data_IF_887813167115
#
_entry.id   IF_887813167115
#
_cell.length_a   1.000
_cell.length_b   1.000
_cell.length_c   1.000
_cell.angle_alpha   90.00
_cell.angle_beta   90.00
_cell.angle_gamma   90.00
#
_symmetry.space_group_name_H-M   'P 1'
#
loop_
_entity.id
_entity.type
_entity.pdbx_description
1 polymer ?
#
# COMPACT_ATOMS: atom_id res chain seq x y z
N UNK A 1 -35.81 48.80 -6.83
CA UNK A 1 -34.65 48.12 -7.35
C UNK A 1 -33.90 47.23 -6.58
N UNK A 2 -33.67 45.94 -6.61
CA UNK A 2 -33.94 44.55 -7.31
C UNK A 2 -32.45 44.88 -8.09
N UNK A 3 -31.20 44.02 -7.26
CA UNK A 3 -29.99 43.77 -8.25
C UNK A 3 -29.49 44.57 -7.32
N UNK A 4 -28.02 44.22 -6.60
CA UNK A 4 -27.35 42.82 -6.70
C UNK A 4 -26.45 42.39 -5.31
N UNK A 5 -26.92 41.34 -5.33
CA UNK A 5 -26.07 40.40 -4.55
C UNK A 5 -26.27 38.75 -4.95
N UNK A 6 -25.32 38.83 -5.80
CA UNK A 6 -24.94 37.63 -6.52
C UNK A 6 -23.37 37.92 -6.67
N UNK A 7 -22.22 37.19 -6.16
CA UNK A 7 -20.85 37.25 -6.51
C UNK A 7 -20.06 37.63 -5.00
N UNK A 8 -19.30 36.55 -4.57
CA UNK A 8 -18.86 35.73 -4.67
C UNK A 8 -18.49 34.67 -3.12
N UNK A 9 -18.88 33.38 -3.56
CA UNK A 9 -18.20 32.35 -2.68
C UNK A 9 -17.59 31.57 -4.07
N UNK A 10 -16.30 32.11 -4.18
CA UNK A 10 -14.82 31.29 -4.72
C UNK A 10 -14.83 30.49 -3.12
N UNK A 11 -15.51 29.02 -3.22
CA UNK A 11 -15.39 28.23 -2.25
C UNK A 11 -13.58 28.09 -2.90
N UNK A 12 -12.32 28.29 -1.80
CA UNK A 12 -11.17 27.54 -1.92
C UNK A 12 -11.42 26.32 -1.81
N UNK A 13 -11.39 25.80 -2.99
CA UNK A 13 -11.20 24.11 -3.26
C UNK A 13 -9.32 24.07 -3.48
N UNK A 14 -9.04 24.27 -2.05
CA UNK A 14 -7.57 23.37 -1.54
C UNK A 14 -7.51 21.91 -2.14
N UNK A 15 -6.73 22.18 -3.40
CA UNK A 15 -5.76 21.03 -4.24
C UNK A 15 -5.36 19.79 -2.78
N UNK A 16 -5.98 18.54 -2.33
CA UNK A 16 -5.95 18.06 -1.42
C UNK A 16 -4.83 17.29 -2.28
N UNK A 17 -3.38 17.48 -2.44
CA UNK A 17 -2.73 16.62 -2.37
C UNK A 17 -2.40 15.30 -1.56
N UNK A 18 -2.51 14.02 -1.46
CA UNK A 18 -1.92 13.43 -0.58
C UNK A 18 -0.06 13.69 0.18
N UNK A 19 -0.25 13.71 1.19
CA UNK A 19 0.84 14.04 1.39
C UNK A 19 1.76 12.48 2.17
N UNK A 20 3.16 12.27 2.28
CA UNK A 20 3.57 11.78 2.76
C UNK A 20 3.00 11.31 4.36
N UNK A 21 3.05 10.09 4.70
CA UNK A 21 2.77 10.18 6.38
C UNK A 21 3.70 9.45 6.63
N UNK A 22 4.36 10.15 7.25
CA UNK A 22 6.49 9.70 7.92
C UNK A 22 6.11 8.72 9.32
N UNK A 23 4.99 8.89 9.82
CA UNK A 23 5.51 7.92 11.57
C UNK A 23 4.40 7.43 11.29
N UNK A 24 4.30 5.97 12.07
CA UNK A 24 3.25 5.02 12.77
C UNK A 24 2.07 6.16 12.90
N UNK A 25 2.04 6.76 13.85
CA UNK A 25 1.14 7.47 14.28
C UNK A 25 0.25 8.37 13.09
N UNK A 26 0.66 8.62 11.69
CA UNK A 26 0.10 9.67 11.34
C UNK A 26 -0.44 8.61 10.37
N UNK A 27 -0.56 7.57 9.77
CA UNK A 27 -0.93 6.73 9.06
C UNK A 27 -2.06 6.19 9.74
N UNK A 28 -1.77 5.48 11.02
CA UNK A 28 -2.93 5.22 12.01
C UNK A 28 -4.45 6.74 12.11
N UNK A 29 -3.71 7.65 12.60
CA UNK A 29 -4.36 8.40 12.02
C UNK A 29 -5.37 8.87 10.86
N UNK A 30 -4.31 8.54 9.51
CA UNK A 30 -5.11 8.98 8.90
C UNK A 30 -5.97 8.07 8.04
N UNK A 31 -5.71 6.65 8.15
CA UNK A 31 -6.65 5.73 8.46
C UNK A 31 -7.58 5.73 9.29
N UNK A 32 -7.55 6.41 10.56
CA UNK A 32 -9.03 6.31 11.32
C UNK A 32 -9.97 7.44 11.04
N UNK A 33 -9.16 8.59 10.31
CA UNK A 33 -9.95 9.62 9.59
C UNK A 33 -10.83 9.17 8.02
N UNK A 34 -10.35 7.90 7.92
CA UNK A 34 -11.26 7.39 6.47
C UNK A 34 -10.64 7.87 5.31
N UNK A 35 -9.08 8.46 5.40
CA UNK A 35 -8.02 8.93 3.85
C UNK A 35 -7.99 7.99 3.30
N UNK A 36 -8.06 8.14 1.70
CA UNK A 36 -7.53 6.68 1.50
C UNK A 36 -5.47 6.66 1.10
N UNK A 37 -5.23 5.57 1.65
CA UNK A 37 -3.96 5.65 1.71
C UNK A 37 -3.85 4.67 0.47
N UNK A 38 -1.96 5.08 0.19
CA UNK A 38 -1.57 4.95 -1.38
C UNK A 38 -0.17 3.86 -0.63
N UNK A 39 0.09 2.78 -0.68
CA UNK A 39 1.45 2.49 0.18
C UNK A 39 2.64 2.04 -1.25
N UNK A 40 3.62 2.62 -1.12
CA UNK A 40 5.00 2.89 -2.45
C UNK A 40 6.09 2.07 -1.61
N UNK A 41 6.14 0.77 -2.74
CA UNK A 41 7.58 0.27 -2.07
C UNK A 41 8.76 0.38 -3.45
N UNK A 42 9.90 0.22 -2.81
CA UNK A 42 11.30 0.12 -3.57
C UNK A 42 11.28 -1.15 -3.04
N UNK A 43 11.96 -1.94 -3.80
CA UNK A 43 12.16 -3.12 -3.69
C UNK A 43 13.57 -3.79 -3.03
N UNK A 44 14.40 -2.65 -3.53
CA UNK A 44 16.00 -2.55 -3.42
C UNK A 44 16.57 -1.94 -2.92
N UNK A 45 15.51 -1.05 -2.01
CA UNK A 45 16.07 -0.29 -0.71
C UNK A 45 15.24 -1.37 0.34
N UNK A 46 14.73 -2.40 0.02
CA UNK A 46 14.72 -3.38 1.69
C UNK A 46 15.37 -4.60 1.15
N UNK A 47 15.25 -5.67 2.79
CA UNK A 47 16.06 -6.22 2.75
C UNK A 47 14.56 -7.78 2.16
N UNK A 48 15.13 -7.86 0.83
CA UNK A 48 14.64 -8.83 0.36
C UNK A 48 15.97 -10.06 0.07
N UNK A 49 15.39 -11.46 0.75
CA UNK A 49 16.42 -12.69 0.95
C UNK A 49 16.88 -12.98 -0.93
N UNK A 50 15.79 -12.43 -1.97
CA UNK A 50 15.91 -12.60 -3.10
C UNK A 50 15.72 -11.77 -3.56
N UNK A 51 16.40 -10.40 -3.81
CA UNK A 51 15.53 -9.17 -4.45
C UNK A 51 15.91 -9.36 -5.95
N UNK A 52 14.78 -9.13 -7.03
CA UNK A 52 14.95 -9.54 -8.48
C UNK A 52 15.95 -8.50 -8.65
N UNK A 53 16.89 -8.93 -10.01
CA UNK A 53 18.05 -8.30 -10.44
C UNK A 53 17.27 -7.17 -10.94
N UNK A 54 16.08 -7.01 -11.31
CA UNK A 54 15.58 -5.55 -12.15
C UNK A 54 15.02 -4.67 -11.07
N UNK A 55 14.90 -3.12 -11.01
CA UNK A 55 14.41 -2.37 -10.08
C UNK A 55 13.06 -2.30 -10.25
N UNK A 56 12.51 -2.61 -8.89
CA UNK A 56 10.94 -2.45 -9.25
C UNK A 56 10.41 -1.37 -7.81
N UNK A 57 9.99 -0.52 -8.30
CA UNK A 57 8.87 0.28 -7.23
C UNK A 57 7.42 -0.67 -7.88
N UNK A 58 7.03 -0.58 -6.58
CA UNK A 58 5.22 -0.78 -6.91
C UNK A 58 4.37 0.11 -6.24
N UNK A 59 3.07 0.43 -6.67
CA UNK A 59 2.46 1.06 -5.45
C UNK A 59 0.93 0.24 -5.90
N UNK A 60 0.69 0.30 -4.36
CA UNK A 60 -0.78 -0.27 -4.24
C UNK A 60 -1.85 1.11 -3.57
N UNK A 61 -3.00 0.61 -3.16
CA UNK A 61 -4.14 1.40 -2.56
C UNK A 61 -5.11 0.55 -2.51
N UNK A 62 -4.83 -0.53 -1.06
CA UNK A 62 -5.95 -0.73 -0.50
C UNK A 62 -6.79 -0.56 -0.10
N UNK A 63 -7.72 -1.12 -0.33
CA UNK A 63 -9.59 -0.65 -0.02
C UNK A 63 -9.74 -0.79 1.67
N UNK A 64 -8.86 -1.74 2.62
CA UNK A 64 -9.01 -2.05 4.15
C UNK A 64 -7.85 -2.03 4.49
N UNK A 65 -7.62 -1.21 5.86
CA UNK A 65 -6.86 -1.44 6.75
C UNK A 65 -7.44 -1.78 8.08
N UNK A 66 -6.49 -2.70 9.05
CA UNK A 66 -6.65 -2.33 10.62
C UNK A 66 -5.61 -2.00 11.52
N UNK A 67 -6.15 -0.81 12.02
CA UNK A 67 -4.98 -0.28 12.95
C UNK A 67 -5.36 -1.84 14.38
N UNK A 68 -4.64 -1.90 15.11
CA UNK A 68 -4.37 -2.80 15.99
C UNK A 68 -3.55 -2.85 16.82
N UNK A 69 -4.15 -2.48 17.95
CA UNK A 69 -3.85 -2.07 19.43
C UNK A 69 -2.58 -0.96 19.38
N UNK A 70 -2.58 0.25 18.62
CA UNK A 70 -1.87 1.06 18.64
C UNK A 70 -0.08 0.66 18.14
N UNK A 71 -0.42 -0.58 17.55
CA UNK A 71 1.40 -1.28 17.39
C UNK A 71 1.47 -1.74 16.24
N UNK A 72 0.40 -2.14 15.40
CA UNK A 72 0.61 -2.22 14.23
C UNK A 72 -0.79 -2.07 13.26
N UNK A 73 -0.41 -1.98 11.98
CA UNK A 73 -1.45 -1.39 10.81
C UNK A 73 -1.25 -2.56 9.74
N UNK A 74 -2.14 -3.53 9.68
CA UNK A 74 -2.61 -4.72 8.87
C UNK A 74 -3.42 -4.05 7.29
N UNK A 75 -3.19 -4.80 6.45
CA UNK A 75 -3.46 -4.59 5.17
C UNK A 75 -3.28 -5.81 4.42
N UNK A 76 -4.14 -5.97 2.83
CA UNK A 76 -3.38 -7.29 2.52
C UNK A 76 -4.23 -6.47 0.73
N UNK A 77 -4.04 -7.05 -0.34
CA UNK A 77 -4.11 -7.15 -1.89
C UNK A 77 -3.98 -8.64 -2.17
N UNK A 78 -4.74 -8.92 -2.95
CA UNK A 78 -5.57 -9.90 -4.02
C UNK A 78 -5.00 -9.34 -5.20
N UNK A 79 -3.81 -9.95 -6.21
CA UNK A 79 -3.57 -9.36 -7.49
C UNK A 79 -3.92 -10.38 -8.36
N UNK A 80 -4.36 -10.10 -9.19
CA UNK A 80 -4.60 -11.20 -10.63
C UNK A 80 -3.69 -10.73 -11.19
N UNK A 81 -2.76 -11.91 -11.66
CA UNK A 81 -1.79 -11.81 -13.13
C UNK A 81 -1.93 -12.49 -13.97
N UNK A 82 -0.90 -12.87 -15.19
CA UNK A 82 -0.56 -13.92 -15.90
C UNK A 82 0.76 -13.42 -16.13
N UNK A 83 1.49 -12.81 -15.47
CA UNK A 83 2.89 -12.23 -15.68
C UNK A 83 3.48 -12.48 -14.73
N UNK A 84 3.23 -13.72 -13.69
CA UNK A 84 4.34 -14.54 -12.68
C UNK A 84 5.42 -14.91 -13.05
N UNK A 85 6.28 -14.70 -12.40
CA UNK A 85 7.53 -15.79 -13.27
C UNK A 85 7.59 -17.42 -13.07
N UNK A 86 6.99 -17.27 -12.14
CA UNK A 86 6.44 -18.72 -11.79
C UNK A 86 5.71 -19.63 -12.62
N UNK A 87 4.81 -19.16 -12.59
CA UNK A 87 3.60 -19.17 -13.81
C UNK A 87 3.32 -18.50 -15.13
N UNK A 88 4.12 -18.22 -15.64
CA UNK A 88 3.87 -17.29 -16.84
C UNK A 88 2.60 -17.17 -17.93
N UNK A 89 1.77 -16.89 -18.07
CA UNK A 89 0.36 -17.29 -18.81
C UNK A 89 -0.16 -18.13 -17.99
N UNK A 90 -0.22 -18.70 -17.16
CA UNK A 90 -1.31 -19.26 -16.38
C UNK A 90 -1.77 -18.38 -15.07
N UNK A 91 -2.92 -18.30 -15.07
CA UNK A 91 -4.31 -17.09 -14.14
C UNK A 91 -3.21 -17.73 -12.48
N UNK A 92 -2.67 -16.74 -11.93
CA UNK A 92 -2.50 -16.49 -10.91
C UNK A 92 -2.96 -15.52 -9.99
N UNK A 93 -3.38 -15.58 -8.38
CA UNK A 93 -3.04 -14.96 -7.41
C UNK A 93 -2.17 -14.77 -6.98
N UNK A 94 -1.81 -13.45 -6.62
CA UNK A 94 -0.70 -12.89 -5.67
C UNK A 94 -1.15 -12.15 -4.43
N UNK A 95 -1.36 -12.39 -3.27
CA UNK A 95 -1.76 -13.08 -2.32
C UNK A 95 -0.51 -11.82 -1.39
N UNK A 96 -0.57 -10.34 -1.31
CA UNK A 96 0.08 -10.00 -0.96
C UNK A 96 -0.68 -9.29 0.45
N UNK A 97 0.28 -9.68 1.99
CA UNK A 97 -0.34 -9.18 2.80
C UNK A 97 1.11 -7.77 3.42
N UNK A 98 0.62 -7.02 4.13
CA UNK A 98 1.41 -5.61 4.52
C UNK A 98 1.27 -5.44 6.14
N UNK A 99 2.23 -5.87 6.79
CA UNK A 99 2.32 -5.41 8.25
C UNK A 99 3.20 -3.95 8.18
N UNK A 100 3.23 -2.84 8.99
CA UNK A 100 3.52 -1.56 9.76
C UNK A 100 3.52 -2.02 11.16
N UNK A 101 4.62 -2.29 11.49
CA UNK A 101 4.60 -1.73 13.60
C UNK A 101 5.08 -0.80 13.59
N UNK A 102 5.02 -0.15 14.98
CA UNK A 102 4.97 1.09 15.30
C UNK A 102 6.34 1.41 15.40
N UNK A 103 7.60 0.64 15.46
CA UNK A 103 8.64 0.94 15.49
C UNK A 103 9.33 0.95 13.71
N UNK A 104 8.14 1.61 13.01
CA UNK A 104 8.85 1.54 11.82
C UNK A 104 9.29 0.53 10.75
N UNK A 105 9.18 -0.78 11.37
CA UNK A 105 9.78 -2.16 11.02
C UNK A 105 8.27 -2.70 9.72
N UNK A 106 8.51 -2.71 8.66
CA UNK A 106 7.55 -3.35 7.65
C UNK A 106 7.78 -4.63 6.97
N UNK A 107 6.58 -5.42 7.13
CA UNK A 107 6.97 -6.75 6.68
C UNK A 107 5.90 -7.44 5.60
N UNK A 108 6.32 -7.47 4.55
CA UNK A 108 5.50 -7.58 3.20
C UNK A 108 5.89 -8.95 2.52
N UNK A 109 4.54 -9.99 2.89
CA UNK A 109 4.09 -11.51 2.58
C UNK A 109 3.61 -11.63 1.04
N UNK A 110 4.47 -11.74 0.22
CA UNK A 110 3.91 -11.91 -0.92
C UNK A 110 3.68 -13.79 -1.03
N UNK A 111 1.90 -14.19 -1.14
CA UNK A 111 1.46 -15.44 -1.52
C UNK A 111 1.10 -15.83 -2.86
N UNK A 112 1.68 -16.30 -3.79
CA UNK A 112 1.40 -16.43 -4.82
C UNK A 112 0.37 -18.53 -5.18
N UNK A 113 -0.54 -18.01 -5.59
CA UNK A 113 -1.37 -19.03 -5.49
C UNK A 113 -2.38 -19.26 -6.72
N UNK A 114 -2.23 -20.41 -7.58
CA UNK A 114 -3.21 -20.63 -8.78
C UNK A 114 -4.24 -20.55 -8.76
N UNK A 115 -5.34 -19.39 -9.77
CA UNK A 115 -6.20 -18.93 -9.82
C UNK A 115 -7.24 -19.53 -9.59
N UNK A 116 -7.40 -20.73 -10.04
CA UNK A 116 -8.89 -21.67 -10.22
C UNK A 116 -8.54 -22.72 -9.20
N UNK A 117 -7.85 -23.23 -7.95
CA UNK A 117 -7.95 -24.08 -7.36
C UNK A 117 -7.13 -23.41 -5.99
N UNK A 118 -6.47 -22.23 -5.78
CA UNK A 118 -5.92 -21.69 -4.69
C UNK A 118 -5.29 -22.52 -4.08
N UNK A 119 -4.56 -23.40 -5.05
CA UNK A 119 -3.38 -23.90 -4.48
C UNK A 119 -1.90 -23.46 -4.29
N UNK A 120 -1.67 -22.99 -3.30
CA UNK A 120 -0.43 -22.49 -3.27
C UNK A 120 0.85 -22.55 -4.10
N UNK A 121 1.92 -21.62 -4.82
CA UNK A 121 2.78 -22.28 -5.51
C UNK A 121 4.23 -21.83 -5.09
N UNK A 122 4.13 -20.45 -4.55
CA UNK A 122 5.00 -19.67 -3.43
C UNK A 122 4.98 -18.88 -2.74
N UNK A 123 5.53 -19.31 -1.61
CA UNK A 123 5.20 -17.64 -0.94
C UNK A 123 7.23 -17.11 -0.36
N UNK A 124 7.03 -16.09 -0.48
CA UNK A 124 8.11 -14.88 -0.25
C UNK A 124 7.75 -14.04 0.72
N UNK A 125 8.84 -13.35 1.16
CA UNK A 125 8.82 -12.36 2.26
C UNK A 125 9.85 -11.07 2.21
N UNK A 126 9.15 -9.94 2.10
CA UNK A 126 10.50 -8.46 2.09
C UNK A 126 10.14 -8.04 3.47
N UNK A 127 11.14 -7.76 3.64
CA UNK A 127 11.12 -6.78 4.75
C UNK A 127 12.12 -5.05 4.63
N UNK A 128 11.11 -4.59 5.26
CA UNK A 128 11.35 -3.14 4.47
C UNK A 128 11.38 -2.03 6.32
N UNK A 129 11.81 -0.79 5.78
CA UNK A 129 11.83 0.26 6.71
C UNK A 129 11.03 0.99 6.39
N UNK A 130 9.73 1.74 7.42
CA UNK A 130 9.13 2.53 7.12
C UNK A 130 10.24 4.28 6.33
N UNK A 131 9.85 5.14 5.06
CA UNK A 131 10.52 6.03 4.82
C UNK A 131 11.94 5.41 3.87
N UNK A 132 12.64 4.27 3.97
CA UNK A 132 12.98 4.26 2.89
C UNK A 132 12.37 3.38 2.20
N UNK A 133 12.68 2.08 1.86
CA UNK A 133 11.94 1.39 1.06
C UNK A 133 11.00 0.84 1.05
N UNK A 134 10.06 1.52 1.89
CA UNK A 134 8.63 1.67 1.80
C UNK A 134 8.26 3.15 2.91
N UNK A 135 7.06 3.59 1.55
CA UNK A 135 6.50 5.06 2.08
C UNK A 135 4.98 4.51 2.05
N UNK A 136 4.44 5.74 2.37
CA UNK A 136 3.49 5.96 2.83
C UNK A 136 2.56 7.07 2.74
N UNK A 137 1.24 7.43 1.89
CA UNK A 137 0.90 8.69 1.27
C UNK A 137 -1.06 9.00 1.50
N UNK A 138 -1.28 9.91 2.03
CA UNK A 138 -2.69 10.23 2.37
C UNK A 138 -3.50 11.10 2.46
#
# INVERSE_FOLDING_TARGET
>A
MKKMILSALIVLSSAAHAEQLATFTDIADSISQGKKITLVMNIQECNAQKAPANSIVASVQPTAFLVIDNNRIATSLKHFTLDNPLARNNPVFEFVKYNINADGSVSIKNTVMNARNYQQLASFQIDCALNKGFKVFG
#
